data_IF_281470398863
#
_entry.id   IF_281470398863
#
_cell.length_a   1.000
_cell.length_b   1.000
_cell.length_c   1.000
_cell.angle_alpha   90.00
_cell.angle_beta   90.00
_cell.angle_gamma   90.00
#
_symmetry.space_group_name_H-M   'P 1'
#
loop_
_entity.id
_entity.type
_entity.pdbx_description
1 polymer ?
#
# COMPACT_ATOMS: atom_id res chain seq x y z
N UNK A 1 -11.36 6.06 20.42
CA UNK A 1 -12.63 6.43 19.19
C UNK A 1 -12.87 5.43 18.40
N UNK A 2 -14.12 5.35 17.94
CA UNK A 2 -14.36 4.07 17.41
C UNK A 2 -14.09 4.31 15.52
N UNK A 3 -13.16 3.23 15.33
CA UNK A 3 -13.26 3.00 13.51
C UNK A 3 -12.94 1.86 13.66
N UNK A 4 -13.08 1.87 11.91
CA UNK A 4 -13.38 0.10 11.14
C UNK A 4 -12.58 0.15 10.18
N UNK A 5 -11.75 -0.46 9.89
CA UNK A 5 -10.92 -0.75 8.18
C UNK A 5 -11.60 -1.95 8.03
N UNK A 6 -11.78 -1.69 6.63
CA UNK A 6 -12.31 -3.29 5.31
C UNK A 6 -10.95 -2.87 4.32
N UNK A 7 -10.52 -4.30 4.22
CA UNK A 7 -9.99 -5.17 3.18
C UNK A 7 -11.14 -5.83 2.10
N UNK A 8 -11.15 -5.20 1.01
CA UNK A 8 -11.85 -5.68 0.00
C UNK A 8 -11.52 -6.61 -0.50
N UNK A 9 -12.20 -7.49 -0.72
CA UNK A 9 -11.74 -8.92 -2.06
C UNK A 9 -13.17 -9.47 -2.27
N UNK A 10 -12.96 -10.11 -3.81
CA UNK A 10 -13.76 -11.10 -3.85
C UNK A 10 -13.16 -11.84 -4.85
N UNK A 11 -13.81 -13.39 -5.10
CA UNK A 11 -12.78 -14.41 -5.67
C UNK A 11 -13.05 -14.45 -7.47
N UNK A 12 -14.01 -12.73 -7.74
CA UNK A 12 -13.85 -12.98 -9.23
C UNK A 12 -12.41 -12.05 -9.33
N UNK A 13 -11.65 -11.21 -8.68
CA UNK A 13 -10.62 -10.24 -8.90
C UNK A 13 -9.46 -11.66 -8.84
N UNK A 14 -8.97 -11.55 -10.55
CA UNK A 14 -7.69 -12.39 -10.75
C UNK A 14 -6.28 -11.82 -10.31
N UNK A 15 -5.96 -11.66 -9.25
CA UNK A 15 -4.76 -11.45 -9.28
C UNK A 15 -4.88 -10.05 -7.71
N UNK A 16 -3.38 -10.29 -6.65
CA UNK A 16 -3.66 -9.57 -5.67
C UNK A 16 -3.28 -7.92 -6.32
N UNK A 17 -4.25 -7.22 -5.43
CA UNK A 17 -4.78 -5.76 -5.13
C UNK A 17 -5.02 -5.43 -3.79
N UNK A 18 -4.52 -3.92 -3.56
CA UNK A 18 -4.96 -3.15 -2.37
C UNK A 18 -6.53 -2.65 -3.25
N UNK A 19 -7.44 -2.81 -1.94
CA UNK A 19 -8.61 -1.63 -2.20
C UNK A 19 -9.03 -2.02 -0.54
N UNK A 20 -8.84 -0.60 0.11
CA UNK A 20 -9.19 -0.85 1.28
C UNK A 20 -10.00 0.55 1.67
N UNK A 21 -11.15 0.60 2.59
CA UNK A 21 -11.88 1.93 3.22
C UNK A 21 -11.83 1.52 4.56
N UNK A 22 -12.00 3.13 5.34
CA UNK A 22 -11.63 3.01 6.76
C UNK A 22 -12.82 4.24 7.15
N UNK A 23 -13.54 4.32 8.35
CA UNK A 23 -13.79 5.45 8.67
C UNK A 23 -13.45 5.62 10.02
N UNK A 24 -13.54 6.64 10.51
CA UNK A 24 -13.09 6.58 12.15
C UNK A 24 -14.11 7.77 12.20
N UNK A 25 -14.73 7.53 13.95
CA UNK A 25 -15.74 8.94 14.52
C UNK A 25 -15.06 9.82 15.18
N UNK A 26 -15.07 11.14 14.42
CA UNK A 26 -14.82 12.53 15.00
C UNK A 26 -15.80 13.53 15.28
N UNK A 27 -16.08 14.07 16.30
CA UNK A 27 -17.20 15.24 16.30
C UNK A 27 -18.63 14.39 16.78
N UNK A 28 -18.79 13.32 16.23
CA UNK A 28 -20.06 12.71 16.33
C UNK A 28 -20.38 12.33 14.67
N UNK A 29 -19.60 12.24 14.03
CA UNK A 29 -19.66 11.98 12.60
C UNK A 29 -18.47 11.10 12.22
N UNK A 30 -18.94 9.83 11.23
CA UNK A 30 -17.76 9.54 10.40
C UNK A 30 -16.72 10.28 9.58
N UNK A 31 -15.54 10.38 9.70
CA UNK A 31 -14.57 10.80 8.09
C UNK A 31 -14.67 9.14 7.45
N UNK A 32 -15.20 9.48 6.30
CA UNK A 32 -15.04 8.07 5.50
C UNK A 32 -13.38 8.46 4.58
N UNK A 33 -12.68 7.48 4.51
CA UNK A 33 -11.42 6.96 3.90
C UNK A 33 -11.75 5.88 3.06
N UNK A 34 -10.80 6.04 1.41
CA UNK A 34 -10.80 5.12 0.77
C UNK A 34 -9.18 5.07 0.78
N UNK A 35 -8.43 4.01 0.85
CA UNK A 35 -6.86 3.88 0.72
C UNK A 35 -6.84 2.57 -0.60
N UNK A 36 -6.30 3.01 -1.78
CA UNK A 36 -6.34 2.32 -2.61
C UNK A 36 -7.76 1.40 -3.50
N UNK A 37 -7.81 1.67 -4.79
CA UNK A 37 -9.07 1.10 -5.03
C UNK A 37 -9.14 -0.49 -5.73
N UNK A 38 -7.96 -0.88 -5.91
CA UNK A 38 -7.64 -1.93 -6.64
C UNK A 38 -8.06 -1.95 -8.02
N UNK A 39 -8.12 -3.41 -8.32
CA UNK A 39 -8.18 -3.67 -10.08
C UNK A 39 -9.92 -2.74 -10.26
N UNK A 40 -10.16 -2.99 -11.30
CA UNK A 40 -11.45 -2.50 -11.74
C UNK A 40 -12.72 -3.58 -10.93
N UNK A 41 -12.35 -5.03 -11.08
CA UNK A 41 -13.25 -5.58 -10.11
C UNK A 41 -13.27 -6.04 -8.87
N UNK A 42 -12.09 -5.28 -8.49
CA UNK A 42 -12.36 -4.94 -6.67
C UNK A 42 -13.07 -3.29 -6.95
N UNK A 43 -13.00 -2.47 -7.40
CA UNK A 43 -13.62 -1.06 -7.24
C UNK A 43 -15.29 -1.36 -7.27
N UNK A 44 -15.52 -2.25 -8.32
CA UNK A 44 -16.96 -3.07 -7.75
C UNK A 44 -17.69 -3.34 -6.56
N UNK A 45 -16.46 -3.77 -6.16
CA UNK A 45 -17.04 -4.63 -4.82
C UNK A 45 -16.63 -3.80 -3.53
N UNK A 46 -15.80 -2.33 -3.74
CA UNK A 46 -15.44 -1.69 -3.15
C UNK A 46 -16.64 -0.86 -3.14
N UNK A 47 -17.08 -0.28 -4.02
CA UNK A 47 -18.52 0.63 -4.19
C UNK A 47 -19.68 -0.20 -3.74
N UNK A 48 -19.78 -1.55 -3.96
CA UNK A 48 -20.83 -1.77 -3.17
C UNK A 48 -20.98 -1.78 -1.57
N UNK A 49 -19.71 -2.06 -1.14
CA UNK A 49 -19.29 -2.10 0.38
C UNK A 49 -19.60 -1.16 0.85
N UNK A 50 -19.01 0.02 0.24
CA UNK A 50 -19.32 1.42 0.90
C UNK A 50 -20.82 1.71 1.05
N UNK A 51 -21.65 1.35 -0.38
CA UNK A 51 -23.04 1.50 -0.61
C UNK A 51 -23.66 1.13 0.53
N UNK A 52 -23.42 -0.03 1.06
CA UNK A 52 -23.77 -1.10 2.04
C UNK A 52 -23.79 -0.88 3.41
N UNK A 53 -22.56 -0.78 3.82
CA UNK A 53 -22.10 -0.33 4.90
C UNK A 53 -21.50 1.09 5.91
N UNK A 54 -21.26 2.07 4.85
CA UNK A 54 -20.75 3.56 4.94
C UNK A 54 -21.83 4.24 4.64
N UNK A 55 -23.01 4.29 3.76
CA UNK A 55 -23.32 4.98 3.01
C UNK A 55 -24.81 4.32 2.71
N UNK A 56 -25.30 3.26 3.78
CA UNK A 56 -26.61 2.65 3.51
C UNK A 56 -28.23 3.73 3.78
N UNK A 57 -27.75 5.17 4.42
CA UNK A 57 -28.85 5.43 5.16
C UNK A 57 -29.01 7.45 4.33
N UNK A 58 -27.64 7.63 3.50
CA UNK A 58 -27.11 8.72 3.26
C UNK A 58 -27.50 8.79 1.93
N UNK A 59 -28.32 10.10 1.96
CA UNK A 59 -28.51 11.09 1.10
C UNK A 59 -27.70 11.18 -0.06
N UNK A 60 -26.56 11.69 0.53
CA UNK A 60 -25.52 12.30 -0.27
C UNK A 60 -24.06 11.65 -0.03
N UNK A 61 -23.60 10.50 -0.06
CA UNK A 61 -22.80 9.41 0.08
C UNK A 61 -20.84 10.72 -0.15
N UNK A 62 -20.64 10.65 0.75
CA UNK A 62 -18.97 11.17 0.48
C UNK A 62 -17.99 10.74 1.34
N UNK A 63 -17.08 10.29 0.23
CA UNK A 63 -15.69 10.00 0.97
C UNK A 63 -14.55 11.27 1.39
N UNK A 64 -14.61 11.59 2.42
CA UNK A 64 -13.87 12.59 2.57
C UNK A 64 -12.41 12.90 2.12
N UNK A 65 -11.40 11.75 1.86
CA UNK A 65 -10.42 11.60 1.46
C UNK A 65 -10.38 10.35 0.86
N UNK A 66 -9.43 10.56 -0.50
CA UNK A 66 -9.12 9.08 -1.65
C UNK A 66 -7.75 9.41 -1.56
N UNK A 67 -7.14 8.50 -0.59
CA UNK A 67 -5.49 8.27 -1.04
C UNK A 67 -4.78 7.28 -2.02
N UNK A 68 -4.27 7.82 -2.78
CA UNK A 68 -3.55 7.27 -4.15
C UNK A 68 -2.46 6.72 -3.77
N UNK A 69 -2.11 5.56 -3.16
CA UNK A 69 -0.74 5.41 -2.17
C UNK A 69 -0.07 4.77 -3.24
N UNK A 70 -0.18 4.20 -4.30
CA UNK A 70 0.86 4.01 -5.56
C UNK A 70 0.29 4.05 -6.82
N UNK A 71 1.12 3.87 -7.70
CA UNK A 71 0.67 4.80 -9.00
C UNK A 71 0.30 3.51 -9.87
N UNK A 72 1.03 2.31 -9.38
CA UNK A 72 0.29 1.09 -10.29
C UNK A 72 -1.23 0.63 -10.92
N UNK A 73 -1.08 -0.22 -11.77
CA UNK A 73 -2.68 -0.50 -12.04
C UNK A 73 -3.42 -1.09 -10.88
N UNK A 74 -3.01 -2.20 -9.94
CA UNK A 74 -3.71 -2.74 -8.82
C UNK A 74 -3.63 -1.96 -7.78
N UNK A 75 -3.64 -0.78 -7.79
CA UNK A 75 -4.47 0.80 -6.86
C UNK A 75 -4.52 1.50 -7.40
N UNK A 76 -4.40 2.53 -8.42
CA UNK A 76 -4.52 3.64 -8.96
C UNK A 76 -5.92 3.29 -9.73
N UNK A 77 -6.06 2.01 -10.48
CA UNK A 77 -7.42 1.77 -11.84
C UNK A 77 -8.53 1.75 -10.89
N UNK A 78 -8.98 1.35 -9.95
CA UNK A 78 -9.72 1.19 -9.01
C UNK A 78 -9.92 2.75 -8.57
N UNK A 79 -9.51 3.52 -8.22
CA UNK A 79 -10.12 5.10 -7.89
C UNK A 79 -11.06 6.13 -8.75
N UNK A 80 -10.50 5.38 -10.12
CA UNK A 80 -11.43 6.04 -10.86
C UNK A 80 -12.79 6.02 -11.08
N UNK A 81 -13.13 4.36 -11.02
CA UNK A 81 -14.67 4.06 -10.92
C UNK A 81 -15.10 5.03 -9.25
N UNK A 82 -14.14 5.22 -8.51
CA UNK A 82 -14.51 5.72 -7.13
C UNK A 82 -14.97 6.90 -7.36
N UNK A 83 -14.03 7.72 -8.16
CA UNK A 83 -14.45 9.15 -8.31
C UNK A 83 -15.55 9.67 -8.91
N UNK A 84 -15.69 8.37 -10.37
CA UNK A 84 -17.04 8.66 -11.11
C UNK A 84 -18.29 8.34 -10.34
N UNK A 85 -18.61 7.66 -9.43
CA UNK A 85 -19.51 7.08 -8.65
C UNK A 85 -19.66 7.94 -7.28
N UNK A 86 -18.93 8.52 -6.38
CA UNK A 86 -18.94 9.21 -5.28
C UNK A 86 -18.56 10.36 -5.27
N UNK A 87 -19.09 11.55 -4.02
CA UNK A 87 -18.73 13.31 -4.01
C UNK A 87 -17.29 12.61 -3.02
N UNK A 88 -16.45 13.36 -3.61
CA UNK A 88 -14.92 13.27 -3.05
C UNK A 88 -14.56 14.40 -2.50
N UNK A 89 -14.14 14.34 -1.35
CA UNK A 89 -14.23 16.08 -0.58
C UNK A 89 -12.58 16.26 -1.78
N UNK A 90 -10.98 15.50 -0.80
CA UNK A 90 -10.10 15.32 -1.40
C UNK A 90 -9.01 14.42 -2.09
N UNK A 91 -8.67 14.76 -2.97
CA UNK A 91 -7.68 13.59 -3.57
C UNK A 91 -5.92 13.60 -2.66
N UNK A 92 -5.59 12.89 -2.39
CA UNK A 92 -4.03 12.73 -1.40
C UNK A 92 -3.32 11.39 -2.39
N UNK A 93 -2.32 12.63 -3.60
CA UNK A 93 -1.60 11.87 -4.64
C UNK A 93 -0.43 12.24 -4.84
N UNK A 94 0.68 12.03 -5.45
CA UNK A 94 1.85 12.31 -5.86
C UNK A 94 1.56 12.49 -7.59
N UNK A 95 1.88 13.74 -8.01
CA UNK A 95 1.77 13.90 -9.51
C UNK A 95 3.34 13.99 -9.96
N UNK A 96 3.32 13.24 -10.79
CA UNK A 96 5.51 13.30 -11.45
C UNK A 96 5.39 14.49 -11.87
N UNK A 97 4.47 15.03 -13.26
CA UNK A 97 4.89 16.19 -14.05
C UNK A 97 5.07 17.31 -12.94
N UNK A 98 4.49 17.56 -11.96
CA UNK A 98 4.42 18.84 -11.14
C UNK A 98 6.25 18.64 -11.20
N UNK A 99 7.08 17.96 -11.25
CA UNK A 99 8.56 17.70 -10.23
C UNK A 99 9.15 18.09 -11.77
N UNK A 100 8.88 18.36 -13.00
CA UNK A 100 9.87 18.24 -14.22
C UNK A 100 11.30 19.24 -14.07
N UNK A 101 10.67 20.40 -13.05
CA UNK A 101 12.35 20.90 -13.00
C UNK A 101 12.96 20.38 -11.95
N UNK A 102 12.37 19.96 -11.39
CA UNK A 102 13.01 19.02 -10.21
C UNK A 102 14.33 18.26 -10.70
N UNK A 103 13.52 17.70 -11.66
CA UNK A 103 14.57 16.14 -12.63
C UNK A 103 14.63 17.03 -13.74
N UNK A 104 14.76 18.06 -14.22
CA UNK A 104 15.30 18.57 -15.42
C UNK A 104 17.48 18.61 -15.60
N UNK A 105 18.02 18.95 -14.84
CA UNK A 105 19.28 18.62 -15.03
C UNK A 105 19.27 17.14 -15.01
N UNK A 106 18.88 16.27 -14.82
CA UNK A 106 18.67 14.47 -15.42
C UNK A 106 18.18 14.53 -16.42
N UNK A 107 17.69 15.73 -17.36
CA UNK A 107 17.19 15.46 -18.93
C UNK A 107 18.22 15.81 -19.91
N UNK A 108 19.30 15.01 -20.26
CA UNK A 108 20.49 15.25 -20.85
C UNK A 108 20.63 14.81 -22.63
N UNK A 109 19.22 15.17 -23.20
CA UNK A 109 19.15 15.27 -24.89
C UNK A 109 19.39 16.33 -25.21
N UNK A 110 19.32 17.68 -24.98
CA UNK A 110 18.95 19.36 -25.34
C UNK A 110 18.19 19.22 -26.43
N UNK A 111 17.79 18.36 -26.63
CA UNK A 111 16.26 18.59 -27.66
C UNK A 111 15.04 17.87 -27.08
N UNK A 112 14.66 17.70 -26.17
CA UNK A 112 13.37 17.81 -25.21
C UNK A 112 12.60 18.58 -24.47
N UNK A 113 11.60 18.72 -24.70
CA UNK A 113 11.19 20.32 -24.40
C UNK A 113 10.34 19.84 -23.13
N UNK A 114 10.23 20.79 -22.00
CA UNK A 114 9.03 20.39 -20.63
C UNK A 114 7.31 19.86 -21.56
N UNK A 115 7.05 20.51 -22.33
CA UNK A 115 5.96 19.50 -22.65
C UNK A 115 6.36 18.35 -23.27
N UNK A 116 6.95 17.48 -23.92
CA UNK A 116 7.57 16.35 -24.13
C UNK A 116 8.03 15.94 -23.25
N UNK A 117 8.33 15.85 -21.98
CA UNK A 117 8.83 15.36 -20.57
C UNK A 117 7.34 14.73 -20.05
N UNK A 118 6.93 16.15 -19.97
CA UNK A 118 4.85 15.71 -19.21
C UNK A 118 4.37 15.15 -19.94
N UNK A 119 4.24 14.78 -21.32
CA UNK A 119 3.57 14.19 -22.11
C UNK A 119 4.04 12.31 -21.76
N UNK A 120 5.15 12.25 -21.52
CA UNK A 120 6.37 11.32 -21.41
C UNK A 120 5.84 10.89 -19.79
N UNK A 121 5.90 11.37 -18.72
CA UNK A 121 5.36 11.08 -18.04
C UNK A 121 3.88 10.68 -17.44
N UNK A 122 2.85 11.52 -18.15
CA UNK A 122 1.64 11.28 -18.41
C UNK A 122 1.61 9.98 -18.88
N UNK A 123 2.38 9.37 -19.94
CA UNK A 123 1.83 7.79 -20.56
C UNK A 123 2.38 6.92 -19.68
N UNK A 124 3.67 7.07 -18.68
CA UNK A 124 3.94 6.45 -17.80
C UNK A 124 3.40 5.83 -16.56
N UNK A 125 2.54 6.96 -16.04
CA UNK A 125 1.81 7.18 -14.98
C UNK A 125 0.54 7.20 -15.79
N UNK A 126 -0.49 6.57 -16.47
CA UNK A 126 -1.83 6.83 -16.76
C UNK A 126 -2.51 6.70 -15.99
N UNK A 127 -2.75 5.86 -15.36
CA UNK A 127 -3.88 6.13 -13.96
C UNK A 127 -3.71 7.71 -12.78
N UNK A 128 -2.57 7.91 -12.70
CA UNK A 128 -2.75 9.13 -12.04
C UNK A 128 -3.13 10.10 -13.17
N UNK A 129 -2.69 10.85 -14.16
CA UNK A 129 -3.08 11.40 -15.19
C UNK A 129 -4.59 11.11 -15.09
N UNK A 130 -5.13 10.49 -15.29
CA UNK A 130 -6.61 10.07 -15.31
C UNK A 130 -6.87 10.24 -13.89
N UNK A 131 -6.75 10.09 -12.66
CA UNK A 131 -7.49 10.52 -11.99
C UNK A 131 -7.11 12.14 -11.70
N UNK A 132 -6.19 13.15 -12.02
CA UNK A 132 -5.83 13.98 -12.28
C UNK A 132 -6.54 14.85 -12.62
N UNK A 133 -6.84 14.37 -14.15
CA UNK A 133 -8.19 14.81 -15.13
C UNK A 133 -9.65 14.91 -15.19
N UNK A 134 -10.18 13.59 -14.22
CA UNK A 134 -10.77 13.46 -13.31
C UNK A 134 -11.59 14.74 -11.93
N UNK A 135 -10.23 14.37 -11.48
CA UNK A 135 -10.68 15.88 -10.29
C UNK A 135 -10.62 17.34 -11.11
N UNK A 136 -9.67 17.72 -12.25
CA UNK A 136 -10.00 19.12 -12.50
C UNK A 136 -11.53 19.03 -13.12
N UNK A 137 -11.88 17.51 -13.83
CA UNK A 137 -13.64 18.29 -14.08
C UNK A 137 -14.77 17.98 -13.05
N UNK A 138 -13.96 17.69 -12.15
CA UNK A 138 -15.26 17.59 -11.13
C UNK A 138 -14.69 19.04 -9.55
N UNK A 139 -13.64 19.42 -9.75
CA UNK A 139 -13.01 20.50 -9.44
C UNK A 139 -12.77 19.98 -8.12
N UNK A 140 -12.37 18.89 -7.96
CA UNK A 140 -11.51 18.28 -6.40
C UNK A 140 -10.33 18.46 -5.92
N UNK A 141 -10.37 19.09 -4.99
CA UNK A 141 -8.91 19.13 -4.80
C UNK A 141 -7.97 18.28 -4.51
N UNK A 142 -6.56 18.61 -5.21
CA UNK A 142 -5.33 16.94 -4.94
C UNK A 142 -4.58 17.87 -4.41
N UNK A 143 -4.21 17.21 -2.95
CA UNK A 143 -3.00 17.40 -2.22
C UNK A 143 -1.53 16.32 -2.27
N UNK A 144 -0.71 17.27 -2.62
CA UNK A 144 0.70 16.13 -2.52
C UNK A 144 0.45 14.97 -1.62
N UNK A 145 1.00 13.72 -1.75
CA UNK A 145 1.01 12.82 -0.17
C UNK A 145 2.29 12.66 0.31
N UNK A 146 2.57 13.69 0.60
CA UNK A 146 4.51 14.18 1.43
C UNK A 146 3.98 13.94 2.58
N UNK A 147 5.13 13.62 3.47
CA UNK A 147 5.14 13.90 5.00
C UNK A 147 5.23 14.70 5.58
N UNK A 148 5.33 16.21 4.87
CA UNK A 148 5.33 17.25 5.30
C UNK A 148 3.72 17.67 5.49
N UNK A 149 2.98 17.13 4.36
CA UNK A 149 1.70 17.70 4.24
C UNK A 149 0.88 16.68 5.18
N UNK A 150 -0.15 17.49 5.91
CA UNK A 150 -0.64 16.87 7.22
C UNK A 150 -2.58 16.87 6.31
N UNK A 151 -3.02 15.42 6.34
CA UNK A 151 -4.23 15.46 5.83
C UNK A 151 -4.98 15.90 7.16
N UNK A 152 -5.12 15.20 8.35
CA UNK A 152 -5.49 15.90 9.62
C UNK A 152 -5.26 15.44 10.94
N UNK A 153 -5.46 15.78 11.73
CA UNK A 153 -5.02 15.52 13.36
C UNK A 153 -5.09 13.85 12.91
N UNK A 154 -5.82 13.12 12.93
CA UNK A 154 -5.60 11.72 13.24
C UNK A 154 -4.98 10.86 11.86
N UNK A 155 -4.83 11.48 10.68
CA UNK A 155 -4.07 10.98 9.97
C UNK A 155 -3.09 11.81 8.89
N UNK A 156 -1.83 10.81 9.61
CA UNK A 156 -0.06 11.20 9.15
C UNK A 156 0.18 10.63 7.81
N UNK A 157 0.81 11.43 6.88
CA UNK A 157 1.78 10.61 6.19
C UNK A 157 3.04 10.33 6.96
N UNK A 158 3.52 9.57 6.31
CA UNK A 158 4.92 9.19 7.54
C UNK A 158 6.29 8.76 5.87
N UNK A 159 5.69 8.34 5.15
CA UNK A 159 6.73 8.52 3.65
C UNK A 159 5.57 8.88 2.32
N UNK A 160 6.02 9.45 1.47
CA UNK A 160 7.69 9.32 1.17
C UNK A 160 7.88 10.88 1.84
N UNK A 161 8.94 11.02 1.62
CA UNK A 161 9.50 12.97 1.64
C UNK A 161 9.16 13.94 0.31
N UNK A 162 9.39 14.91 -0.22
CA UNK A 162 9.05 15.60 -1.08
C UNK A 162 10.47 15.12 -1.94
N UNK A 163 11.71 15.44 -1.29
CA UNK A 163 13.18 14.75 -2.15
C UNK A 163 13.28 13.22 -2.20
N UNK A 164 13.06 12.60 -1.26
CA UNK A 164 12.59 11.30 -1.40
C UNK A 164 12.15 10.75 -2.28
N UNK A 165 10.52 11.78 -3.00
CA UNK A 165 10.14 10.86 -3.78
C UNK A 165 10.75 11.37 -5.13
N UNK A 166 11.54 12.28 -5.53
CA UNK A 166 12.24 13.07 -6.21
C UNK A 166 13.34 12.53 -7.11
N UNK A 167 13.70 11.82 -5.82
CA UNK A 167 15.39 11.19 -6.01
C UNK A 167 14.89 9.62 -6.43
N UNK A 168 13.66 9.12 -5.95
CA UNK A 168 13.13 7.87 -7.07
C UNK A 168 12.81 8.15 -8.02
N UNK A 169 11.83 9.25 -8.21
CA UNK A 169 11.81 9.47 -9.78
C UNK A 169 12.56 10.05 -10.77
N UNK A 170 13.68 10.47 -10.20
CA UNK A 170 14.90 10.05 -10.92
C UNK A 170 15.56 8.93 -11.39
N UNK A 171 15.28 7.77 -10.35
CA UNK A 171 15.95 6.62 -10.71
C UNK A 171 15.22 5.46 -11.40
N UNK A 172 13.77 6.28 -11.54
CA UNK A 172 13.05 4.76 -12.00
C UNK A 172 13.33 4.49 -12.93
N UNK A 173 12.90 3.51 -13.67
CA UNK A 173 13.06 2.22 -15.15
C UNK A 173 11.96 3.11 -15.64
N UNK A 174 10.86 3.89 -15.61
CA UNK A 174 9.52 4.37 -16.22
C UNK A 174 10.49 5.95 -16.48
N UNK A 175 11.49 6.07 -15.87
CA UNK A 175 11.97 7.33 -16.48
C UNK A 175 13.54 7.34 -16.85
N UNK A 176 13.88 6.27 -17.33
CA UNK A 176 15.47 5.78 -17.95
C UNK A 176 16.26 6.77 -18.97
N UNK A 177 15.13 7.04 -19.30
CA UNK A 177 15.34 8.16 -20.58
C UNK A 177 16.10 9.51 -20.21
N UNK A 178 16.24 9.92 -19.17
CA UNK A 178 16.55 10.91 -18.35
C UNK A 178 18.51 10.61 -18.43
N UNK A 179 18.63 8.97 -18.04
CA UNK A 179 20.13 9.18 -17.75
C UNK A 179 20.95 9.06 -19.31
N UNK A 180 22.02 9.55 -19.31
CA UNK A 180 23.24 9.94 -20.54
C UNK A 180 23.41 8.29 -20.92
N UNK A 181 23.73 7.06 -19.71
CA UNK A 181 24.43 6.10 -20.23
C UNK A 181 23.40 4.65 -21.10
N UNK A 182 22.18 4.79 -21.85
CA UNK A 182 21.67 4.18 -22.41
C UNK A 182 21.04 4.57 -23.80
N UNK A 183 21.70 4.50 -25.01
CA UNK A 183 21.54 4.84 -26.58
C UNK A 183 21.87 3.63 -27.02
N UNK A 184 22.06 2.25 -26.34
CA UNK A 184 21.98 0.90 -26.69
C UNK A 184 21.88 -0.20 -25.82
N UNK A 185 20.69 -0.40 -25.26
CA UNK A 185 20.05 -1.68 -25.22
C UNK A 185 18.71 -2.04 -26.00
N UNK A 186 18.03 -1.51 -27.30
CA UNK A 186 17.04 -2.15 -27.52
C UNK A 186 17.03 -3.82 -27.73
N UNK A 187 16.13 -4.59 -27.38
CA UNK A 187 15.96 -6.02 -27.16
C UNK A 187 16.56 -6.44 -25.48
N UNK A 188 15.61 -6.14 -24.65
CA UNK A 188 15.86 -7.26 -24.06
C UNK A 188 14.15 -8.31 -24.48
N UNK A 189 14.64 -9.48 -24.64
CA UNK A 189 13.87 -10.15 -24.92
C UNK A 189 12.68 -10.95 -23.96
N UNK A 190 11.34 -10.51 -24.38
CA UNK A 190 10.79 -10.93 -22.96
C UNK A 190 11.06 -12.49 -23.39
N UNK A 191 11.90 -12.30 -21.75
CA UNK A 191 12.52 -14.27 -21.65
C UNK A 191 11.30 -14.96 -21.32
N UNK A 192 10.75 -15.70 -22.31
CA UNK A 192 9.49 -17.05 -22.22
C UNK A 192 10.31 -17.86 -20.82
N UNK A 193 9.79 -17.63 -19.67
CA UNK A 193 10.18 -18.65 -18.57
C UNK A 193 9.32 -19.75 -19.26
N UNK A 194 10.45 -20.80 -19.43
CA UNK A 194 10.30 -22.08 -19.57
C UNK A 194 9.71 -22.37 -18.27
N UNK A 195 8.65 -23.02 -18.52
CA UNK A 195 8.09 -24.07 -17.44
C UNK A 195 8.91 -25.38 -17.46
N UNK A 196 9.95 -24.76 -16.56
CA UNK A 196 10.33 -25.92 -15.75
C UNK A 196 9.62 -26.46 -14.86
N UNK A 197 9.21 -27.39 -14.62
CA UNK A 197 8.67 -28.25 -13.18
C UNK A 197 9.69 -28.34 -11.89
N UNK A 198 9.46 -27.18 -11.15
CA UNK A 198 10.62 -27.06 -10.37
C UNK A 198 10.17 -27.51 -9.08
N UNK A 199 11.11 -28.50 -8.81
CA UNK A 199 11.15 -29.37 -7.35
C UNK A 199 10.95 -28.04 -6.32
N UNK A 200 10.28 -27.86 -5.42
CA UNK A 200 10.55 -26.90 -4.50
C UNK A 200 10.77 -27.57 -3.25
N UNK A 201 12.36 -26.69 -3.28
CA UNK A 201 12.78 -27.01 -2.38
C UNK A 201 12.51 -25.94 -0.99
N UNK A 202 12.14 -27.06 0.33
CA UNK A 202 11.95 -25.70 1.61
C UNK A 202 12.66 -25.68 2.86
N UNK A 203 13.14 -24.56 2.98
CA UNK A 203 13.76 -23.37 3.78
C UNK A 203 13.10 -24.20 5.56
N UNK A 204 13.95 -24.56 6.40
CA UNK A 204 13.46 -25.07 8.07
C UNK A 204 13.25 -23.18 8.32
N UNK A 205 12.26 -23.17 9.47
CA UNK A 205 12.37 -22.22 10.18
C UNK A 205 12.45 -22.21 11.52
N UNK A 206 12.84 -21.44 12.26
CA UNK A 206 13.41 -21.49 13.68
C UNK A 206 12.56 -20.34 14.25
N UNK A 207 11.63 -20.58 15.19
CA UNK A 207 10.97 -19.12 15.62
C UNK A 207 12.15 -17.95 16.15
N UNK A 208 13.66 -18.64 16.55
CA UNK A 208 14.51 -17.33 17.08
C UNK A 208 14.85 -16.24 15.87
N UNK A 209 14.67 -16.96 14.57
CA UNK A 209 15.64 -16.78 13.41
C UNK A 209 14.58 -16.21 12.16
N UNK A 210 14.51 -14.72 11.88
CA UNK A 210 13.65 -14.99 10.18
C UNK A 210 14.26 -15.32 9.14
N UNK A 211 13.70 -15.64 8.36
CA UNK A 211 14.37 -16.02 7.00
C UNK A 211 14.09 -15.24 5.91
N UNK A 212 13.65 -13.83 6.25
CA UNK A 212 13.91 -12.55 5.51
C UNK A 212 14.95 -11.82 5.57
N UNK A 213 15.67 -11.53 4.39
CA UNK A 213 16.95 -11.06 3.92
C UNK A 213 16.71 -9.49 4.46
N UNK A 214 17.93 -8.94 4.71
CA UNK A 214 18.15 -7.73 4.93
C UNK A 214 18.85 -6.93 3.57
N UNK A 215 19.03 -7.50 2.70
CA UNK A 215 19.38 -6.71 1.22
C UNK A 215 18.46 -7.54 0.20
N UNK A 216 17.38 -6.77 0.44
CA UNK A 216 16.43 -6.63 -0.61
C UNK A 216 16.14 -5.33 -1.43
N UNK A 217 15.65 -5.52 -2.51
CA UNK A 217 15.20 -4.43 -2.67
C UNK A 217 13.69 -4.09 -3.80
N UNK A 218 13.07 -3.19 -3.60
CA UNK A 218 12.05 -2.98 -4.41
C UNK A 218 12.04 -1.91 -6.17
N UNK A 219 10.92 -1.59 -6.70
CA UNK A 219 10.96 -0.45 -7.69
C UNK A 219 10.97 0.33 -6.80
N UNK A 220 11.54 1.59 -7.98
CA UNK A 220 11.63 2.85 -7.36
C UNK A 220 9.68 3.27 -7.07
N UNK A 221 9.09 2.79 -8.04
CA UNK A 221 7.69 3.03 -7.82
C UNK A 221 6.91 2.76 -6.16
N UNK A 222 7.52 1.17 -6.04
CA UNK A 222 7.33 0.75 -4.59
C UNK A 222 7.50 1.44 -3.41
N UNK A 223 8.44 2.04 -3.71
CA UNK A 223 9.31 2.83 -2.76
C UNK A 223 9.05 4.24 -2.32
N UNK A 224 7.92 4.33 -3.83
CA UNK A 224 7.33 5.59 -3.46
C UNK A 224 5.96 5.86 -2.86
N UNK A 225 5.53 4.79 -2.37
CA UNK A 225 4.20 4.48 -2.08
C UNK A 225 4.08 5.45 -0.56
N UNK A 226 2.82 6.01 -0.89
CA UNK A 226 2.08 6.69 0.37
C UNK A 226 1.80 5.72 1.54
N UNK A 227 2.65 6.23 2.45
CA UNK A 227 2.71 5.40 3.96
C UNK A 227 1.82 6.20 4.60
N UNK A 228 0.71 5.62 5.44
CA UNK A 228 -0.02 6.78 6.49
C UNK A 228 -0.38 5.32 7.40
N UNK A 229 -0.39 6.78 8.79
CA UNK A 229 -0.32 6.39 9.96
C UNK A 229 -1.68 7.15 10.50
N UNK A 230 -3.19 5.86 10.76
CA UNK A 230 -4.24 6.53 11.69
C UNK A 230 -3.71 6.43 12.80
N UNK A 231 -4.06 7.58 14.03
CA UNK A 231 -3.87 7.85 15.34
C UNK A 231 -5.50 7.91 15.60
N UNK A 232 -5.59 6.46 15.92
CA UNK A 232 -7.06 6.44 16.85
C UNK A 232 -7.14 6.29 18.71
N UNK A 233 -6.30 7.52 18.97
CA UNK A 233 -5.76 7.95 19.81
C UNK A 233 -4.93 5.90 20.94
N UNK A 234 -6.03 5.14 21.60
CA UNK A 234 -5.12 4.15 22.15
C UNK A 234 -4.89 3.41 20.85
N UNK A 235 -5.37 3.32 19.88
CA UNK A 235 -5.05 2.23 18.90
C UNK A 235 -4.59 3.33 17.47
N UNK A 236 -3.57 2.84 17.35
CA UNK A 236 -3.07 3.04 15.73
C UNK A 236 -2.42 2.32 14.64
N UNK A 237 -2.95 2.41 13.68
CA UNK A 237 -2.86 1.33 12.12
C UNK A 237 -1.97 2.17 11.33
N UNK A 238 -1.14 1.30 10.56
CA UNK A 238 -0.41 1.58 9.41
C UNK A 238 -0.99 0.77 8.37
N UNK A 239 -1.21 1.69 6.87
CA UNK A 239 -1.39 1.64 5.89
C UNK A 239 0.17 1.90 4.64
N UNK A 240 0.50 0.40 4.35
CA UNK A 240 1.78 0.76 4.01
C UNK A 240 1.91 1.08 2.51
N UNK A 241 0.52 0.54 1.67
CA UNK A 241 0.77 0.24 0.21
C UNK A 241 1.67 -1.19 -0.18
N UNK A 242 2.56 -0.78 -1.34
CA UNK A 242 3.48 -1.60 -1.94
C UNK A 242 4.95 -0.96 -1.40
N UNK A 243 4.86 -0.09 -0.54
CA UNK A 243 6.54 0.31 0.66
C UNK A 243 7.43 -0.94 0.71
N UNK A 244 8.54 -0.66 0.13
CA UNK A 244 9.84 -1.34 0.41
C UNK A 244 10.98 -0.89 1.56
N UNK A 245 11.84 -1.26 1.51
CA UNK A 245 12.76 -1.50 2.64
C UNK A 245 13.18 0.65 2.81
N UNK A 246 13.24 1.09 2.06
CA UNK A 246 13.94 2.49 1.58
C UNK A 246 13.02 3.47 2.04
N UNK A 247 11.47 3.14 2.14
CA UNK A 247 10.17 3.91 2.06
C UNK A 247 10.05 3.49 3.59
N UNK A 248 9.93 2.14 4.10
CA UNK A 248 10.00 1.94 5.38
C UNK A 248 10.54 2.53 6.80
N UNK A 249 11.63 2.66 6.21
CA UNK A 249 12.61 3.23 6.71
C UNK A 249 12.63 4.97 7.22
N UNK A 250 12.49 5.30 6.16
CA UNK A 250 11.78 7.04 6.30
C UNK A 250 10.56 6.70 7.39
N UNK A 251 9.59 6.38 6.93
CA UNK A 251 8.53 5.95 7.68
C UNK A 251 8.76 6.04 9.41
N UNK A 252 9.86 5.01 9.39
CA UNK A 252 10.12 4.66 10.98
C UNK A 252 10.96 6.07 11.69
N UNK A 253 11.67 6.34 10.97
CA UNK A 253 12.50 7.66 11.11
C UNK A 253 11.40 9.12 11.22
N UNK A 254 10.06 9.21 10.42
CA UNK A 254 8.94 10.29 10.48
C UNK A 254 8.46 9.62 11.95
N UNK A 255 8.07 8.83 12.29
CA UNK A 255 7.26 8.16 13.29
C UNK A 255 8.16 8.35 14.50
N UNK A 256 9.41 8.35 14.23
CA UNK A 256 9.65 8.65 15.79
C UNK A 256 10.26 9.59 16.49
N UNK A 257 10.39 10.85 14.92
CA UNK A 257 10.59 12.08 14.83
C UNK A 257 8.96 12.23 15.73
N UNK A 258 8.00 12.31 14.91
CA UNK A 258 6.65 12.51 16.00
C UNK A 258 6.24 12.51 17.25
N UNK A 259 6.97 11.35 17.65
CA UNK A 259 6.69 10.75 19.14
C UNK A 259 6.36 9.97 18.90
N UNK A 260 5.53 8.85 17.93
CA UNK A 260 4.86 7.75 17.63
C UNK A 260 5.64 6.71 17.04
N UNK A 261 6.24 6.18 17.50
CA UNK A 261 7.27 4.77 17.33
C UNK A 261 6.83 4.00 16.66
N UNK A 262 6.66 3.26 15.80
CA UNK A 262 5.65 2.38 14.79
C UNK A 262 5.20 1.05 15.59
N UNK A 263 6.73 0.68 16.50
CA UNK A 263 6.28 -0.68 17.54
C UNK A 263 5.32 -0.55 18.41
N UNK A 264 4.66 1.10 18.43
CA UNK A 264 3.59 1.15 18.85
C UNK A 264 2.14 1.20 18.64
N UNK A 265 2.10 1.05 16.67
CA UNK A 265 1.43 0.60 16.03
C UNK A 265 0.73 -0.36 16.26
N UNK A 266 -0.68 -1.00 16.07
CA UNK A 266 -1.49 -2.11 16.57
C UNK A 266 -2.07 -2.29 15.35
N UNK A 267 -2.44 -1.99 14.54
CA UNK A 267 -2.83 -2.93 13.09
C UNK A 267 -2.06 -2.45 11.87
N UNK A 268 -1.63 -3.55 11.32
CA UNK A 268 -1.03 -3.29 9.76
C UNK A 268 -1.25 -3.68 8.58
N UNK A 269 -1.16 -3.01 7.34
CA UNK A 269 -1.00 -3.30 6.05
C UNK A 269 -0.08 -4.12 6.25
N UNK A 270 0.19 -5.13 5.80
CA UNK A 270 0.83 -6.23 5.06
C UNK A 270 1.76 -5.61 4.11
N UNK A 271 2.62 -4.88 3.43
CA UNK A 271 3.32 -4.68 2.25
C UNK A 271 3.32 -5.09 1.03
N UNK A 272 2.76 -4.72 -0.21
CA UNK A 272 3.07 -5.62 -1.05
C UNK A 272 2.57 -7.08 -1.19
N UNK A 273 1.31 -7.02 -0.91
CA UNK A 273 0.66 -8.29 -0.39
C UNK A 273 1.38 -9.62 0.33
N UNK A 274 2.28 -9.20 1.04
CA UNK A 274 3.25 -9.64 1.49
C UNK A 274 4.32 -10.40 0.81
N UNK A 275 4.80 -10.04 -0.22
CA UNK A 275 6.29 -9.99 -0.97
C UNK A 275 7.33 -9.84 0.47
N UNK A 276 8.16 -11.02 0.09
CA UNK A 276 8.95 -10.78 0.84
C UNK A 276 10.54 -9.99 0.70
N UNK A 277 10.14 -9.17 -1.12
CA UNK A 277 11.16 -8.53 -0.85
C UNK A 277 10.82 -7.12 -0.18
N UNK A 278 9.70 -6.76 0.16
CA UNK A 278 9.49 -5.12 0.93
C UNK A 278 9.80 -5.31 2.54
N UNK A 279 9.94 -6.36 3.18
CA UNK A 279 10.24 -6.67 4.70
C UNK A 279 11.96 -7.10 4.75
N UNK A 280 12.43 -6.70 5.87
CA UNK A 280 13.72 -7.10 6.67
C UNK A 280 13.38 -7.55 7.74
N UNK A 281 14.24 -8.35 8.53
CA UNK A 281 14.34 -8.70 9.71
C UNK A 281 14.54 -7.39 11.15
N UNK A 282 15.67 -6.21 10.47
CA UNK A 282 15.73 -5.41 10.94
C UNK A 282 14.72 -4.05 11.00
N UNK A 283 13.91 -4.07 9.87
CA UNK A 283 12.54 -3.44 9.20
C UNK A 283 11.68 -3.74 10.26
N UNK A 284 11.47 -4.58 10.30
CA UNK A 284 10.36 -5.34 11.03
C UNK A 284 10.68 -5.44 13.02
N UNK A 285 12.11 -5.75 12.95
CA UNK A 285 12.35 -4.81 14.86
C UNK A 285 12.35 -3.72 14.97
N UNK A 286 12.29 -2.48 14.21
CA UNK A 286 11.69 -1.32 14.55
C UNK A 286 10.34 -1.03 13.92
N UNK A 287 9.84 -1.51 13.04
CA UNK A 287 8.25 -1.26 13.01
C UNK A 287 7.48 -1.92 13.40
N UNK A 288 7.58 -3.46 13.88
CA UNK A 288 6.81 -3.92 14.69
C UNK A 288 7.09 -4.04 16.17
N UNK A 289 8.22 -4.50 16.33
CA UNK A 289 9.07 -4.68 17.39
C UNK A 289 9.68 -6.16 17.46
N UNK A 290 10.80 -5.82 18.37
CA UNK A 290 11.85 -7.81 18.43
C UNK A 290 10.98 -8.93 18.59
N UNK A 291 11.51 -10.18 18.37
CA UNK A 291 10.59 -11.32 18.16
C UNK A 291 10.33 -11.94 19.83
N UNK A 292 9.37 -12.01 20.08
CA UNK A 292 8.99 -12.68 21.43
C UNK A 292 8.89 -14.32 21.93
N UNK A 293 8.59 -14.53 22.62
CA UNK A 293 8.68 -16.19 23.14
C UNK A 293 7.99 -17.18 22.26
N UNK A 294 7.97 -17.87 22.01
CA UNK A 294 7.12 -18.74 21.05
C UNK A 294 5.67 -18.81 22.34
N UNK A 295 4.48 -19.03 21.18
CA UNK A 295 3.05 -18.78 21.99
C UNK A 295 2.37 -17.46 22.64
N UNK A 296 4.03 -16.98 22.61
CA UNK A 296 3.04 -14.92 23.44
C UNK A 296 2.21 -14.25 21.93
N UNK A 297 1.26 -13.63 22.31
CA UNK A 297 0.47 -12.85 21.37
C UNK A 297 0.44 -11.20 21.58
N UNK A 298 0.49 -10.79 21.15
CA UNK A 298 0.24 -9.24 21.28
C UNK A 298 -1.19 -8.26 20.33
N UNK A 299 -1.47 -7.02 21.17
CA UNK A 299 -2.26 -6.94 20.66
C UNK A 299 -2.25 -6.14 19.37
N UNK A 300 -1.57 -6.67 18.27
CA UNK A 300 -1.42 -6.01 17.11
C UNK A 300 -1.51 -7.46 16.28
N UNK A 301 -2.27 -6.81 15.05
CA UNK A 301 -2.97 -7.81 14.10
C UNK A 301 -2.55 -6.87 12.42
N UNK A 302 -2.16 -8.14 11.54
CA UNK A 302 -2.11 -7.79 10.60
C UNK A 302 -2.76 -8.27 8.88
N UNK A 303 -3.04 -7.38 8.21
CA UNK A 303 -3.60 -7.93 7.39
C UNK A 303 -2.97 -7.85 6.06
N UNK A 304 -3.16 -9.04 5.05
CA UNK A 304 -2.57 -8.96 3.47
C UNK A 304 -3.68 -9.08 2.87
N UNK A 305 -3.87 -8.65 1.47
CA UNK A 305 -5.01 -8.46 0.48
C UNK A 305 -4.11 -9.02 -0.32
N UNK A 306 -5.33 -10.19 -0.68
CA UNK A 306 -4.42 -11.28 -1.69
C UNK A 306 -6.03 -11.86 -3.04
N UNK A 307 -5.38 -12.18 -3.41
CA UNK A 307 -6.17 -12.82 -4.60
C UNK A 307 -6.43 -14.15 -4.07
N UNK A 308 -7.89 -14.44 -4.12
CA UNK A 308 -8.73 -16.12 -4.01
C UNK A 308 -7.44 -17.02 -4.19
N UNK A 309 -7.16 -18.08 -3.65
CA UNK A 309 -6.29 -18.76 -4.07
C UNK A 309 -4.78 -18.86 -4.34
N UNK A 310 -4.37 -16.97 -3.83
CA UNK A 310 -3.05 -16.96 -4.21
C UNK A 310 -2.04 -17.14 -3.45
N UNK A 311 -0.69 -17.70 -3.64
CA UNK A 311 0.60 -18.58 -2.83
C UNK A 311 0.76 -17.31 -1.75
N UNK A 312 0.35 -15.65 -1.69
CA UNK A 312 0.20 -14.94 -1.02
C UNK A 312 -0.32 -14.65 0.16
N UNK A 313 0.10 -14.09 1.44
CA UNK A 313 1.43 -14.06 1.49
C UNK A 313 2.31 -14.52 1.76
N UNK A 314 3.52 -14.61 1.35
CA UNK A 314 4.44 -15.50 1.20
C UNK A 314 4.94 -16.05 2.76
N UNK A 315 4.83 -17.38 3.41
CA UNK A 315 5.22 -17.97 4.64
C UNK A 315 6.34 -17.63 4.94
N UNK A 316 7.19 -17.02 4.92
CA UNK A 316 8.80 -16.10 5.46
C UNK A 316 7.87 -14.67 5.99
N UNK A 317 6.90 -13.61 5.70
CA UNK A 317 6.21 -12.74 5.90
C UNK A 317 5.40 -13.19 7.29
N UNK A 318 4.63 -13.85 6.92
CA UNK A 318 3.59 -14.29 7.62
C UNK A 318 4.45 -14.84 8.99
N UNK A 319 5.78 -15.41 9.04
CA UNK A 319 6.22 -16.29 9.91
C UNK A 319 6.67 -14.81 11.17
N UNK A 320 7.52 -13.59 10.33
CA UNK A 320 8.52 -12.36 10.68
C UNK A 320 7.39 -11.70 11.18
N UNK A 321 5.79 -11.45 11.07
CA UNK A 321 4.47 -11.07 11.82
C UNK A 321 4.67 -11.56 13.11
N UNK A 322 4.28 -13.58 12.54
CA UNK A 322 3.63 -14.13 14.39
C UNK A 322 4.36 -14.21 15.05
N UNK A 323 6.25 -14.49 14.64
CA UNK A 323 6.86 -14.24 15.88
C UNK A 323 7.52 -13.26 16.56
N UNK A 324 6.79 -11.85 16.25
CA UNK A 324 6.50 -10.61 17.08
C UNK A 324 5.23 -10.87 17.46
N UNK A 325 4.69 -11.61 18.14
CA UNK A 325 2.98 -12.19 18.44
C UNK A 325 2.24 -11.00 17.57
N UNK A 326 2.16 -11.07 16.68
CA UNK A 326 0.91 -10.32 15.68
C UNK A 326 0.21 -11.56 15.32
N UNK A 327 -0.95 -11.18 15.05
CA UNK A 327 -2.52 -11.89 14.66
C UNK A 327 -2.40 -11.71 12.91
N UNK A 328 -2.41 -12.89 12.12
CA UNK A 328 -2.03 -12.33 10.46
C UNK A 328 -2.91 -13.00 10.14
N UNK A 329 -4.02 -12.16 9.06
CA UNK A 329 -4.94 -12.66 8.22
C UNK A 329 -5.07 -12.25 7.14
N UNK A 330 -5.35 -12.48 5.95
CA UNK A 330 -5.45 -12.78 4.60
C UNK A 330 -7.14 -12.63 4.12
N UNK A 331 -7.15 -11.59 3.01
CA UNK A 331 -8.53 -11.62 2.03
C UNK A 331 -8.88 -12.47 1.73
N UNK A 332 -7.73 -13.20 0.73
CA UNK A 332 -8.00 -15.21 0.38
C UNK A 332 -9.18 -14.75 -0.91
N UNK A 333 -10.15 -13.89 -1.36
CA UNK A 333 -11.55 -14.04 -1.85
C UNK A 333 -12.63 -13.50 -0.71
N UNK A 334 -12.43 -12.55 0.08
CA UNK A 334 -13.29 -12.18 0.85
C UNK A 334 -13.03 -11.36 1.82
N UNK A 335 -13.79 -10.09 1.63
CA UNK A 335 -13.86 -8.99 2.43
C UNK A 335 -13.67 -9.15 3.69
N UNK A 336 -12.20 -9.16 4.45
CA UNK A 336 -12.72 -8.50 6.36
C UNK A 336 -12.27 -7.48 6.94
N UNK A 337 -12.39 -7.08 7.28
CA UNK A 337 -13.31 -5.79 8.64
C UNK A 337 -12.24 -6.24 9.61
N UNK A 338 -11.65 -5.32 9.98
CA UNK A 338 -10.61 -5.26 11.67
C UNK A 338 -11.68 -3.98 12.20
N UNK A 339 -12.42 -4.02 13.41
CA UNK A 339 -13.15 -2.92 14.21
C UNK A 339 -12.97 -2.90 15.83
N UNK A 340 -13.25 -1.55 16.03
CA UNK A 340 -12.94 -0.81 17.42
C UNK A 340 -13.87 0.08 17.89
N UNK A 341 -15.12 -0.35 18.47
CA UNK A 341 -15.95 0.41 19.27
C UNK A 341 -16.92 0.53 17.97
N UNK A 342 -17.32 -0.19 17.04
CA UNK A 342 -18.13 0.14 16.19
C UNK A 342 -19.14 -1.70 16.43
N UNK A 343 -20.38 -1.11 15.65
CA UNK A 343 -21.35 -2.34 15.99
C UNK A 343 -20.70 -3.56 15.08
N UNK A 344 -21.25 -4.84 15.47
CA UNK A 344 -20.96 -6.12 14.55
C UNK A 344 -22.12 -6.07 13.46
N UNK A 345 -21.48 -5.87 11.98
CA UNK A 345 -22.11 -6.30 11.07
C UNK A 345 -23.52 -7.88 10.61
N UNK A 346 -24.36 -7.46 10.62
CA UNK A 346 -25.16 -8.79 10.15
C UNK A 346 -24.73 -9.54 9.30
N UNK A 347 -24.74 -10.60 9.38
CA UNK A 347 -23.52 -11.83 7.98
C UNK A 347 -22.33 -11.93 8.10
N UNK A 348 -21.59 -11.04 9.08
CA UNK A 348 -20.22 -11.36 9.15
C UNK A 348 -19.85 -12.44 10.26
N UNK A 349 -18.65 -13.09 9.75
CA UNK A 349 -18.08 -14.19 10.79
C UNK A 349 -16.84 -14.12 10.87
N UNK A 350 -16.08 -14.31 12.04
CA UNK A 350 -14.73 -14.34 12.39
C UNK A 350 -14.31 -15.22 11.67
N UNK A 351 -12.88 -14.86 10.87
CA UNK A 351 -11.94 -16.02 10.33
C UNK A 351 -10.86 -16.64 11.28
N UNK A 352 -10.23 -17.68 10.58
CA UNK A 352 -8.96 -17.98 11.29
C UNK A 352 -7.77 -17.31 10.99
N UNK A 353 -6.87 -17.20 12.08
CA UNK A 353 -5.66 -16.33 11.81
C UNK A 353 -4.66 -17.58 10.85
N UNK A 354 -3.86 -17.05 10.88
CA UNK A 354 -2.65 -17.74 9.69
C UNK A 354 -1.77 -18.26 10.61
N UNK A 355 -0.94 -19.46 10.51
CA UNK A 355 -0.70 -20.29 11.54
C UNK A 355 1.12 -20.09 11.36
N UNK A 356 2.14 -20.04 11.96
CA UNK A 356 3.44 -20.24 12.03
C UNK A 356 3.79 -21.05 11.51
N UNK A 357 4.79 -21.44 10.30
CA UNK A 357 4.89 -22.40 8.93
C UNK A 357 6.73 -23.00 9.27
N UNK A 358 6.69 -24.69 9.77
CA UNK A 358 7.78 -24.97 10.14
C UNK A 358 8.61 -24.66 8.36
N UNK A 359 8.28 -24.64 7.50
CA UNK A 359 8.92 -24.97 6.54
C UNK A 359 8.43 -23.60 5.90
N UNK A 360 9.02 -22.83 4.79
CA UNK A 360 9.14 -21.56 4.24
C UNK A 360 9.75 -21.60 3.09
N UNK A 361 8.94 -20.92 1.65
CA UNK A 361 9.25 -20.90 0.11
C UNK A 361 10.71 -20.61 0.32
N UNK A 362 11.52 -21.06 -0.34
CA UNK A 362 12.91 -20.70 -1.06
C UNK A 362 13.13 -19.60 -1.45
N UNK A 363 14.51 -18.84 -1.58
CA UNK A 363 14.11 -17.45 -1.87
C UNK A 363 14.49 -17.29 -3.29
N UNK A 364 15.16 -18.33 -4.04
CA UNK A 364 15.09 -18.41 -5.50
C UNK A 364 14.28 -18.86 -6.65
N UNK A 365 12.76 -18.66 -5.70
CA UNK A 365 11.29 -19.41 -6.01
C UNK A 365 10.82 -18.28 -6.35
#
# INVERSE_FOLDING_TARGET
MKYEIDFIATKENKGNADAICFRYEKDGKFINVVYDGGSKVLANKLIEHLEEFYFKDEYSPKIDYLICSHPDQDHASGLIEVIEKFNIGKIIMNIPWKYIYNIWDNVNDGRTSEESLEKRLKNDYPYVAKIEELAQEKGIEIIEGFEDKQINENLKILSPSKEFFIELLKKSKKTKYLDESDYKSNIYTESAKNILSKFTNWIKELWGKDSLKEDVETSEENEMSIVLLGDMEENKFLLTGDVGLKGLEKAIEKGNKIGIPLTEVNFYQIPHHGSRHNLSPSIMNKMVGNIVSEGIKLKKVAYASVAYESDYPRKAVVNAFIRRGVQVYKTDGYTITYSHLTSERAGWSSISELSFNEKVEDWDK
#
